data_IF_475248796684
#
_entry.id   IF_475248796684
#
_cell.length_a   1.000
_cell.length_b   1.000
_cell.length_c   1.000
_cell.angle_alpha   90.00
_cell.angle_beta   90.00
_cell.angle_gamma   90.00
#
_symmetry.space_group_name_H-M   'P 1'
#
loop_
_entity.id
_entity.type
_entity.pdbx_description
1 polymer ?
#
# COMPACT_ATOMS: atom_id res chain seq x y z
N UNK A 1 16.56 10.10 4.28
CA UNK A 1 15.68 11.57 4.18
C UNK A 1 14.82 11.83 5.78
N UNK A 2 15.00 12.31 6.86
CA UNK A 2 14.54 12.83 8.05
C UNK A 2 13.34 13.62 7.85
N UNK A 3 12.18 13.33 7.89
CA UNK A 3 10.60 13.85 8.18
C UNK A 3 10.50 14.88 9.70
N UNK A 4 10.86 16.07 9.31
CA UNK A 4 10.08 17.14 10.42
C UNK A 4 10.05 18.69 10.65
N UNK A 5 8.70 18.63 10.88
CA UNK A 5 8.26 20.12 10.96
C UNK A 5 6.49 20.01 10.71
N UNK A 6 5.84 20.43 11.60
CA UNK A 6 5.80 21.53 12.63
C UNK A 6 4.56 22.22 12.85
N UNK A 7 3.98 22.28 14.11
CA UNK A 7 2.26 21.83 14.13
C UNK A 7 1.46 23.44 14.40
N UNK A 8 0.11 23.34 13.86
CA UNK A 8 -0.77 24.32 14.39
C UNK A 8 -2.46 23.27 13.93
N UNK A 9 -3.22 23.63 15.18
CA UNK A 9 -4.55 23.12 15.19
C UNK A 9 -5.14 24.30 15.14
N UNK A 10 -6.43 24.09 14.37
CA UNK A 10 -7.62 24.81 15.04
C UNK A 10 -9.12 24.07 14.77
N UNK A 11 -9.98 23.67 15.64
CA UNK A 11 -11.01 24.05 15.89
C UNK A 11 -12.39 23.44 14.77
N UNK A 12 -13.16 22.58 15.16
CA UNK A 12 -14.22 22.50 14.43
C UNK A 12 -15.74 23.35 14.65
N UNK A 13 -16.45 23.79 13.79
CA UNK A 13 -17.80 24.39 14.23
C UNK A 13 -19.29 23.69 13.34
N UNK A 14 -20.03 23.47 14.42
CA UNK A 14 -21.29 22.77 13.59
C UNK A 14 -22.22 23.78 12.76
N UNK A 15 -23.16 22.64 12.34
CA UNK A 15 -24.50 22.73 11.73
C UNK A 15 -25.27 24.39 11.72
N UNK A 16 -26.07 23.99 10.84
CA UNK A 16 -27.60 24.04 10.68
C UNK A 16 -28.21 23.97 9.00
N UNK A 17 -29.30 23.09 8.84
CA UNK A 17 -30.33 23.40 7.97
C UNK A 17 -30.37 24.15 6.71
N UNK A 18 -31.53 24.08 5.67
CA UNK A 18 -32.83 23.40 5.32
C UNK A 18 -33.11 23.58 4.21
N UNK A 19 -33.95 23.28 2.89
CA UNK A 19 -35.58 23.47 2.23
C UNK A 19 -35.22 22.72 0.92
N UNK A 20 -35.88 21.59 0.92
CA UNK A 20 -37.33 21.72 -0.13
C UNK A 20 -36.89 22.31 -1.72
N UNK A 21 -37.14 21.65 -2.48
CA UNK A 21 -38.49 20.62 -2.98
C UNK A 21 -38.48 20.55 -4.36
N UNK A 22 -39.31 19.38 -4.43
CA UNK A 22 -40.29 18.82 -5.52
C UNK A 22 -39.82 19.13 -7.13
N UNK A 23 -39.60 17.66 -7.91
CA UNK A 23 -39.87 18.23 -9.33
C UNK A 23 -39.79 16.50 -10.13
N UNK A 24 -41.23 16.60 -10.30
CA UNK A 24 -41.40 14.58 -11.10
C UNK A 24 -40.68 15.12 -12.88
N UNK A 25 -40.15 13.67 -13.48
CA UNK A 25 -41.04 13.02 -14.48
C UNK A 25 -40.38 11.77 -15.11
N UNK A 26 -40.71 10.95 -14.67
CA UNK A 26 -40.91 9.84 -16.43
C UNK A 26 -39.67 8.88 -17.06
N UNK A 27 -40.40 7.85 -17.47
CA UNK A 27 -39.80 6.69 -18.43
C UNK A 27 -37.98 6.75 -18.77
N UNK A 28 -37.51 5.89 -19.39
CA UNK A 28 -38.30 4.29 -20.10
C UNK A 28 -36.81 3.57 -20.49
N UNK A 29 -36.99 2.00 -20.61
CA UNK A 29 -36.28 1.32 -21.72
C UNK A 29 -35.03 1.52 -21.29
N UNK A 30 -34.08 -0.05 -21.14
CA UNK A 30 -32.86 -0.31 -22.06
C UNK A 30 -32.01 -1.50 -21.74
N UNK A 31 -32.62 -2.14 -21.57
CA UNK A 31 -31.85 -3.74 -21.05
C UNK A 31 -31.15 -4.19 -22.14
N UNK A 32 -29.82 -4.22 -22.44
CA UNK A 32 -28.83 -4.89 -23.29
C UNK A 32 -27.09 -4.71 -22.94
N UNK A 33 -26.98 -4.68 -22.12
CA UNK A 33 -25.42 -4.05 -21.90
C UNK A 33 -24.49 -4.95 -21.05
N UNK A 34 -24.90 -6.46 -20.37
CA UNK A 34 -24.24 -6.77 -19.59
C UNK A 34 -23.22 -8.34 -20.16
N UNK A 35 -23.27 -8.45 -21.79
CA UNK A 35 -22.63 -9.15 -22.26
C UNK A 35 -21.72 -9.09 -23.36
N UNK A 36 -21.20 -8.14 -23.55
CA UNK A 36 -20.18 -7.31 -24.05
C UNK A 36 -18.75 -7.42 -24.29
N UNK A 37 -18.47 -7.28 -22.26
CA UNK A 37 -17.08 -7.03 -21.55
C UNK A 37 -16.48 -8.44 -20.90
N UNK A 38 -17.03 -9.49 -21.43
CA UNK A 38 -16.69 -11.05 -21.07
C UNK A 38 -15.63 -11.69 -22.49
N UNK A 39 -16.07 -11.21 -23.52
CA UNK A 39 -15.29 -11.55 -24.76
C UNK A 39 -14.28 -10.55 -25.19
N UNK A 40 -13.90 -9.60 -24.18
CA UNK A 40 -12.50 -8.83 -23.96
C UNK A 40 -11.68 -8.90 -23.36
N UNK A 41 -12.03 -10.37 -22.79
CA UNK A 41 -10.72 -10.89 -21.80
C UNK A 41 -10.17 -11.74 -22.27
N UNK A 42 -10.65 -12.54 -23.35
CA UNK A 42 -10.26 -14.05 -23.61
C UNK A 42 -8.94 -13.94 -24.99
N UNK A 43 -8.57 -12.49 -25.34
CA UNK A 43 -7.89 -11.95 -26.50
C UNK A 43 -6.24 -10.88 -25.73
N UNK A 44 -6.74 -11.33 -24.74
CA UNK A 44 -5.67 -10.67 -23.72
C UNK A 44 -4.53 -11.21 -22.90
N UNK A 45 -4.67 -12.90 -23.27
CA UNK A 45 -3.72 -13.94 -23.46
C UNK A 45 -3.21 -14.67 -24.48
N UNK A 46 -1.95 -14.30 -24.77
CA UNK A 46 -1.04 -14.66 -25.61
C UNK A 46 0.10 -16.12 -25.30
N UNK A 47 -0.50 -17.12 -25.23
CA UNK A 47 0.74 -18.41 -25.25
C UNK A 47 0.18 -18.94 -23.82
N UNK A 48 -1.05 -19.93 -23.62
CA UNK A 48 -0.63 -21.12 -23.22
C UNK A 48 -1.48 -22.68 -24.32
N UNK A 49 0.21 -22.62 -25.05
CA UNK A 49 -0.34 -23.92 -25.80
C UNK A 49 1.01 -24.74 -26.51
N UNK A 50 1.86 -25.84 -25.03
CA UNK A 50 2.91 -26.19 -25.24
C UNK A 50 2.68 -27.50 -25.81
N UNK A 51 2.65 -27.55 -27.22
CA UNK A 51 2.53 -28.91 -27.78
C UNK A 51 4.29 -29.91 -27.13
N UNK A 52 3.74 -31.19 -27.00
CA UNK A 52 5.23 -32.47 -26.60
C UNK A 52 6.43 -31.97 -27.89
N UNK A 53 7.25 -32.40 -27.30
CA UNK A 53 8.28 -32.84 -28.37
C UNK A 53 8.87 -33.90 -28.18
N UNK A 54 8.77 -34.78 -29.63
CA UNK A 54 8.90 -36.08 -30.08
C UNK A 54 10.37 -36.49 -28.91
N UNK A 55 10.27 -37.54 -28.76
CA UNK A 55 11.30 -38.45 -28.45
C UNK A 55 12.52 -39.20 -29.55
N UNK A 56 13.74 -38.91 -29.32
CA UNK A 56 14.69 -39.45 -30.30
C UNK A 56 15.74 -39.21 -29.20
N UNK A 57 16.51 -40.52 -29.28
CA UNK A 57 17.39 -41.16 -28.68
C UNK A 57 18.71 -40.67 -29.17
N UNK A 58 19.59 -40.28 -28.27
CA UNK A 58 21.25 -40.76 -29.16
C UNK A 58 21.95 -40.23 -28.01
N UNK A 59 23.56 -41.01 -27.84
CA UNK A 59 24.21 -41.12 -27.05
C UNK A 59 25.35 -39.86 -26.82
N UNK A 60 26.04 -39.88 -25.62
CA UNK A 60 27.07 -39.63 -24.95
C UNK A 60 27.58 -38.18 -25.34
N UNK A 61 28.22 -37.61 -24.59
CA UNK A 61 29.32 -37.25 -24.16
C UNK A 61 29.58 -36.34 -22.98
N UNK A 62 30.76 -36.54 -22.35
CA UNK A 62 31.30 -36.16 -20.86
C UNK A 62 31.52 -34.13 -21.27
N UNK A 63 30.84 -33.67 -20.39
CA UNK A 63 31.89 -32.04 -19.70
C UNK A 63 30.96 -31.87 -18.15
N UNK A 64 31.43 -32.28 -17.32
CA UNK A 64 31.61 -31.23 -16.26
C UNK A 64 31.70 -29.87 -16.26
N UNK A 65 31.05 -28.77 -15.79
CA UNK A 65 31.23 -28.14 -15.06
C UNK A 65 29.90 -26.99 -14.33
N UNK A 66 29.68 -27.26 -13.11
CA UNK A 66 28.91 -25.87 -12.73
C UNK A 66 27.71 -25.90 -12.76
N UNK A 67 26.35 -26.32 -12.02
CA UNK A 67 25.03 -26.20 -11.93
C UNK A 67 25.12 -24.88 -10.97
N UNK A 68 25.32 -23.72 -10.90
CA UNK A 68 24.87 -23.08 -9.56
C UNK A 68 23.55 -22.90 -9.16
N UNK A 69 23.74 -23.54 -8.12
CA UNK A 69 21.86 -23.88 -8.12
C UNK A 69 21.31 -22.31 -7.34
N UNK A 70 21.39 -21.81 -8.45
CA UNK A 70 20.23 -20.30 -7.53
C UNK A 70 19.35 -21.19 -6.55
N UNK A 71 19.64 -21.03 -5.45
CA UNK A 71 17.98 -21.26 -4.65
C UNK A 71 16.94 -20.21 -4.81
N UNK A 72 16.24 -21.26 -5.34
CA UNK A 72 14.74 -20.37 -5.07
C UNK A 72 14.09 -19.90 -3.93
N UNK A 73 14.71 -19.02 -3.56
CA UNK A 73 13.93 -18.04 -2.69
C UNK A 73 12.39 -18.26 -2.46
N UNK A 74 12.14 -18.59 -1.39
CA UNK A 74 10.61 -19.36 -1.41
C UNK A 74 10.12 -17.77 -1.21
N UNK A 75 9.06 -17.68 -1.53
CA UNK A 75 8.18 -15.82 -1.36
C UNK A 75 6.95 -16.46 -0.49
N UNK A 76 7.32 -16.02 0.88
CA UNK A 76 6.47 -16.34 1.85
C UNK A 76 5.30 -14.96 1.87
N UNK A 77 3.73 -15.36 2.02
CA UNK A 77 2.91 -14.80 1.88
C UNK A 77 2.53 -14.19 3.18
N UNK A 78 2.44 -13.49 3.64
CA UNK A 78 2.10 -13.01 5.15
C UNK A 78 0.49 -12.08 5.24
N UNK A 79 -0.53 -12.65 5.65
CA UNK A 79 -1.41 -11.47 5.82
C UNK A 79 -1.59 -10.56 6.82
N UNK A 80 -1.84 -9.25 7.18
CA UNK A 80 -1.73 -8.35 7.66
C UNK A 80 -2.98 -7.32 7.93
N UNK A 81 -3.87 -7.55 9.00
CA UNK A 81 -4.99 -6.73 9.24
C UNK A 81 -4.60 -5.07 9.78
N UNK A 82 -4.56 -4.19 8.85
CA UNK A 82 -4.48 -2.58 9.34
C UNK A 82 -5.89 -2.04 9.63
N UNK A 83 -6.08 -1.19 10.66
CA UNK A 83 -6.75 -0.65 10.86
C UNK A 83 -6.46 1.22 10.49
N UNK A 84 -7.14 1.66 9.79
CA UNK A 84 -6.57 2.69 9.25
C UNK A 84 -7.17 3.93 9.96
N UNK A 85 -9.35 3.38 9.94
CA UNK A 85 -9.97 4.38 10.89
C UNK A 85 -10.94 3.36 11.41
N UNK A 86 -11.51 3.26 12.60
CA UNK A 86 -12.34 2.79 13.60
C UNK A 86 -13.56 3.20 13.28
N UNK A 87 -14.83 2.79 12.99
CA UNK A 87 -14.40 1.19 12.57
C UNK A 87 -14.74 0.71 11.25
N UNK A 88 -14.82 2.16 10.46
CA UNK A 88 -14.99 1.28 8.55
C UNK A 88 -14.68 1.02 7.99
N UNK A 89 -12.88 1.26 8.57
CA UNK A 89 -11.70 1.74 7.54
C UNK A 89 -10.96 0.74 7.50
N UNK A 90 -10.79 -1.10 7.41
CA UNK A 90 -9.72 -1.71 7.64
C UNK A 90 -9.30 -2.46 6.30
N UNK A 91 -8.12 -2.44 6.64
CA UNK A 91 -6.87 -2.49 5.29
C UNK A 91 -6.70 -4.15 5.64
N UNK A 92 -6.99 -5.16 4.73
CA UNK A 92 -6.24 -6.87 4.81
C UNK A 92 -5.22 -6.40 3.64
N UNK A 93 -3.69 -6.60 4.02
CA UNK A 93 -2.48 -6.38 2.97
C UNK A 93 -1.96 -7.98 3.37
N UNK A 94 -1.74 -8.78 2.04
CA UNK A 94 -0.94 -9.94 1.77
C UNK A 94 0.75 -9.03 1.35
N UNK A 95 1.52 -9.65 2.55
CA UNK A 95 3.24 -9.07 2.30
C UNK A 95 4.17 -10.28 1.65
N UNK A 96 4.92 -9.88 0.52
CA UNK A 96 5.54 -11.10 0.59
C UNK A 96 6.99 -10.65 1.47
N UNK A 97 7.13 -11.57 2.15
CA UNK A 97 8.05 -11.64 3.32
C UNK A 97 9.45 -12.81 2.74
N UNK A 98 10.86 -12.34 2.65
CA UNK A 98 12.27 -13.28 2.02
C UNK A 98 12.21 -14.60 2.59
N UNK A 99 11.69 -14.67 3.77
CA UNK A 99 12.09 -15.84 5.05
C UNK A 99 10.43 -16.05 5.66
N UNK A 100 10.17 -17.25 5.57
CA UNK A 100 9.06 -17.58 6.88
C UNK A 100 9.55 -17.23 8.36
N UNK A 101 11.06 -17.24 8.03
CA UNK A 101 11.45 -16.63 9.79
C UNK A 101 11.30 -15.06 10.00
N UNK A 102 10.72 -14.43 9.08
CA UNK A 102 10.46 -13.01 9.28
C UNK A 102 9.18 -12.92 9.78
N UNK A 103 9.28 -11.52 9.98
CA UNK A 103 8.11 -11.43 10.99
C UNK A 103 7.51 -9.73 11.07
N UNK A 104 6.34 -10.02 10.72
CA UNK A 104 5.40 -8.23 10.22
C UNK A 104 5.06 -7.42 11.66
N UNK A 105 5.48 -6.76 11.53
CA UNK A 105 6.15 -5.36 12.87
C UNK A 105 4.73 -3.97 12.31
N UNK A 106 3.94 -4.05 12.90
CA UNK A 106 2.97 -2.42 13.00
C UNK A 106 3.15 -1.75 13.99
N UNK A 107 3.56 -0.35 13.83
CA UNK A 107 3.53 0.53 14.70
C UNK A 107 2.61 1.83 14.39
N UNK A 108 1.78 2.36 15.20
CA UNK A 108 1.06 3.37 14.72
C UNK A 108 1.43 4.70 15.41
N UNK A 109 2.03 5.96 15.22
CA UNK A 109 2.91 7.10 15.71
C UNK A 109 1.93 8.63 14.95
N UNK A 110 1.90 9.57 15.75
CA UNK A 110 1.80 10.57 15.58
C UNK A 110 3.23 11.26 14.56
N UNK A 111 2.80 12.11 13.41
CA UNK A 111 3.97 13.12 12.91
C UNK A 111 4.39 13.84 14.07
N UNK A 112 5.96 14.60 13.83
CA UNK A 112 6.89 13.89 13.00
C UNK A 112 7.24 12.13 13.83
N UNK A 113 7.50 11.78 12.73
CA UNK A 113 8.07 9.69 13.42
C UNK A 113 9.33 9.39 14.07
N UNK A 114 10.49 10.43 13.30
CA UNK A 114 11.61 10.66 14.10
C UNK A 114 12.26 9.23 13.33
N UNK A 115 11.75 8.83 12.12
CA UNK A 115 12.44 7.19 11.23
C UNK A 115 13.71 7.91 10.30
N UNK A 116 14.28 7.50 10.08
CA UNK A 116 15.43 7.80 8.64
C UNK A 116 14.95 6.26 8.35
N UNK A 117 14.87 7.10 6.80
CA UNK A 117 14.68 5.36 5.75
C UNK A 117 15.64 5.57 4.39
N UNK A 118 15.81 4.74 4.33
CA UNK A 118 17.51 4.89 3.17
C UNK A 118 16.55 3.59 2.05
N UNK A 119 17.24 3.72 0.76
CA UNK A 119 17.08 2.13 -0.49
C UNK A 119 18.05 1.49 0.00
N UNK A 120 17.69 0.31 0.34
CA UNK A 120 18.86 -0.77 0.37
C UNK A 120 20.07 -0.67 -0.73
N UNK A 121 21.20 -0.88 -0.04
CA UNK A 121 22.32 -0.83 -1.37
C UNK A 121 21.96 -2.18 -2.53
N UNK A 122 21.25 -3.30 -2.18
CA UNK A 122 20.66 -4.12 -2.56
C UNK A 122 19.71 -3.59 -3.75
N UNK A 123 19.32 -2.43 -4.01
CA UNK A 123 18.46 -2.00 -5.09
C UNK A 123 17.29 -2.48 -5.21
N UNK A 124 16.40 -2.47 -3.90
CA UNK A 124 15.53 -3.13 -4.34
C UNK A 124 14.12 -2.63 -2.93
N UNK A 125 14.38 -2.14 -2.24
CA UNK A 125 14.01 -2.34 -0.85
C UNK A 125 14.20 -0.42 -0.10
N UNK A 126 13.31 -0.51 0.98
CA UNK A 126 13.53 0.65 1.81
C UNK A 126 13.23 0.39 2.80
N UNK A 127 14.47 0.68 3.81
CA UNK A 127 14.93 0.24 5.15
C UNK A 127 15.03 1.45 6.01
N UNK A 128 14.87 0.79 7.38
CA UNK A 128 15.32 1.79 8.75
C UNK A 128 16.68 2.03 8.94
N UNK A 129 17.00 2.79 9.01
CA UNK A 129 18.21 3.21 8.66
C UNK A 129 18.86 3.17 10.62
N UNK A 130 18.17 4.23 10.95
CA UNK A 130 17.76 5.23 12.17
C UNK A 130 16.60 5.21 12.86
N UNK A 131 16.39 5.21 14.16
CA UNK A 131 15.24 5.86 15.21
C UNK A 131 15.90 6.54 15.71
N UNK A 132 15.16 7.55 16.08
CA UNK A 132 15.90 9.28 16.34
C UNK A 132 15.54 8.76 17.98
N UNK A 133 16.47 9.00 19.38
CA UNK A 133 16.04 8.69 20.59
C UNK A 133 14.84 9.85 20.99
N UNK A 134 14.26 9.70 21.59
CA UNK A 134 13.05 11.08 22.07
C UNK A 134 12.30 11.03 20.49
N UNK A 135 11.82 10.46 19.81
CA UNK A 135 10.73 10.40 19.15
C UNK A 135 9.33 9.93 19.26
N UNK A 136 8.76 10.07 17.96
CA UNK A 136 7.40 9.73 18.50
C UNK A 136 7.57 7.72 17.97
N UNK A 137 8.59 6.92 17.19
CA UNK A 137 8.83 6.13 16.73
C UNK A 137 9.30 5.35 18.02
N UNK A 138 10.47 5.81 18.76
CA UNK A 138 10.70 5.70 19.93
C UNK A 138 9.97 5.02 20.90
N UNK A 139 9.04 6.14 21.23
CA UNK A 139 8.07 5.90 22.11
C UNK A 139 6.74 5.21 21.86
N UNK A 140 6.26 4.98 20.54
CA UNK A 140 5.39 4.15 19.96
C UNK A 140 6.19 2.41 20.10
N UNK A 141 7.31 2.52 20.19
CA UNK A 141 7.92 1.28 20.20
C UNK A 141 7.85 0.24 19.35
N UNK A 142 8.40 -1.03 19.29
CA UNK A 142 8.23 -2.19 18.15
C UNK A 142 8.97 -1.41 16.74
N UNK A 143 9.20 -0.60 16.07
CA UNK A 143 9.94 -0.84 15.25
C UNK A 143 11.43 -0.41 15.28
N UNK A 144 12.66 -1.10 14.54
CA UNK A 144 14.11 -1.19 15.03
C UNK A 144 14.88 -0.66 13.75
N UNK A 145 16.40 -0.36 13.90
CA UNK A 145 17.10 -0.52 12.66
C UNK A 145 17.13 -1.65 12.27
N UNK A 146 17.22 -1.67 10.37
CA UNK A 146 17.57 -2.75 9.75
C UNK A 146 15.91 -3.39 9.49
N UNK A 147 14.65 -3.03 10.14
CA UNK A 147 13.39 -3.05 9.25
C UNK A 147 12.94 -2.88 7.75
N UNK A 148 12.72 -3.37 7.28
CA UNK A 148 12.16 -3.32 5.97
C UNK A 148 10.81 -2.89 5.78
N UNK A 149 10.61 -1.58 5.26
CA UNK A 149 9.25 -1.04 4.96
C UNK A 149 8.45 -1.71 3.84
N UNK A 150 7.23 -2.50 4.39
CA UNK A 150 6.29 -2.92 3.69
C UNK A 150 4.85 -1.94 2.81
N UNK A 151 4.57 -1.51 3.66
CA UNK A 151 3.19 -0.19 3.79
C UNK A 151 3.26 0.57 4.69
N UNK A 152 2.67 1.53 4.57
CA UNK A 152 1.91 2.68 5.18
C UNK A 152 0.82 3.00 5.29
N UNK A 153 0.42 3.82 6.16
CA UNK A 153 -0.92 4.54 5.93
C UNK A 153 -0.80 6.02 5.03
N UNK A 154 -1.51 6.03 4.40
CA UNK A 154 -1.39 7.21 3.13
C UNK A 154 -3.05 8.25 3.52
N UNK A 155 -2.61 9.58 3.20
CA UNK A 155 -4.16 10.18 3.09
C UNK A 155 -4.26 10.38 1.49
N UNK A 156 -5.60 10.38 0.90
CA UNK A 156 -5.51 10.63 -0.38
C UNK A 156 -6.99 11.45 -0.31
N UNK A 157 -7.73 12.74 -1.33
CA UNK A 157 -8.25 13.59 -1.21
C UNK A 157 -9.43 12.57 -1.84
N UNK A 158 -10.52 13.22 -1.39
CA UNK A 158 -11.49 12.04 -1.41
C UNK A 158 -13.02 13.50 -1.22
N UNK A 159 -13.95 13.61 -2.22
CA UNK A 159 -15.25 14.47 -1.83
C UNK A 159 -16.40 13.62 -1.11
N UNK A 160 -16.71 14.41 0.21
CA UNK A 160 -17.40 13.23 0.94
C UNK A 160 -19.17 14.33 0.50
N UNK A 161 -19.76 13.19 0.27
CA UNK A 161 -21.31 13.82 0.21
C UNK A 161 -21.85 13.18 1.99
N UNK A 162 -22.59 13.93 2.14
CA UNK A 162 -23.38 13.82 3.43
C UNK A 162 -24.63 13.15 2.82
N UNK A 163 -25.20 11.95 3.92
CA UNK A 163 -26.37 11.86 3.03
C UNK A 163 -27.93 12.54 2.50
N UNK A 164 -27.73 13.85 3.32
CA UNK A 164 -28.76 15.08 3.26
C UNK A 164 -28.14 15.76 2.02
N UNK A 165 -27.15 15.99 2.00
CA UNK A 165 -26.41 16.73 0.40
C UNK A 165 -27.14 16.28 -0.94
N UNK A 166 -27.07 14.51 -0.51
CA UNK A 166 -27.39 13.91 -1.62
C UNK A 166 -29.18 14.19 -2.35
N UNK A 167 -29.75 14.63 -1.29
CA UNK A 167 -31.49 14.62 -1.12
C UNK A 167 -31.38 16.11 -1.75
N UNK A 168 -30.54 16.85 -0.93
CA UNK A 168 -30.85 18.09 -1.42
C UNK A 168 -30.32 19.40 -2.28
N UNK A 169 -29.56 18.66 -2.85
CA UNK A 169 -28.78 19.11 -3.88
C UNK A 169 -27.53 19.93 -3.80
N UNK A 170 -27.05 19.56 -2.50
CA UNK A 170 -25.65 20.18 -1.97
C UNK A 170 -24.44 19.73 -1.98
N UNK A 171 -23.36 20.33 -2.83
CA UNK A 171 -22.36 20.20 -3.08
C UNK A 171 -21.68 19.03 -1.89
N UNK A 172 -20.70 18.45 -2.38
CA UNK A 172 -19.54 17.31 -1.83
C UNK A 172 -18.51 18.45 -1.00
N UNK A 173 -17.91 18.25 0.16
CA UNK A 173 -17.34 18.89 0.86
C UNK A 173 -15.96 18.24 0.54
N UNK A 174 -14.44 18.72 0.11
CA UNK A 174 -13.82 18.56 0.27
C UNK A 174 -13.11 17.75 1.54
N UNK A 175 -12.77 16.63 1.39
CA UNK A 175 -11.84 15.76 2.71
C UNK A 175 -10.28 14.78 2.54
N UNK A 176 -10.30 13.83 3.52
CA UNK A 176 -9.27 13.20 2.93
C UNK A 176 -9.43 12.11 3.34
N UNK A 177 -9.67 10.70 2.87
CA UNK A 177 -9.47 9.27 3.07
C UNK A 177 -8.05 8.48 3.51
N UNK A 178 -8.25 7.65 4.17
CA UNK A 178 -6.92 6.94 4.83
C UNK A 178 -7.10 5.37 4.08
N UNK A 179 -5.64 5.21 3.65
CA UNK A 179 -5.30 4.38 2.72
C UNK A 179 -4.46 3.60 3.38
N UNK A 180 -4.02 2.28 3.00
CA UNK A 180 -2.87 1.49 3.36
C UNK A 180 -2.02 1.91 1.74
N UNK A 181 -1.03 2.37 2.06
CA UNK A 181 0.02 2.57 0.72
C UNK A 181 0.95 1.47 1.03
N UNK A 182 1.23 0.19 0.10
CA UNK A 182 1.95 -1.13 -0.01
C UNK A 182 3.28 -0.35 -0.88
N UNK A 183 4.31 -0.38 -0.35
CA UNK A 183 5.82 -0.23 -0.81
C UNK A 183 6.36 -0.99 -1.61
N UNK A 184 6.47 -0.53 -2.77
CA UNK A 184 6.60 -1.32 -4.18
C UNK A 184 8.24 -1.66 -3.42
N UNK A 185 8.66 -3.42 -4.29
CA UNK A 185 9.73 -4.07 -3.77
C UNK A 185 10.26 -4.93 -4.50
N UNK A 186 11.65 -5.30 -4.73
CA UNK A 186 12.05 -6.31 -5.39
C UNK A 186 12.20 -5.73 -7.38
N UNK A 187 11.37 -6.43 -8.07
CA UNK A 187 11.25 -5.90 -9.69
C UNK A 187 10.39 -5.14 -10.23
N UNK A 188 9.24 -4.43 -8.91
CA UNK A 188 8.38 -3.25 -8.76
C UNK A 188 9.26 -2.30 -8.64
N UNK A 189 10.13 -2.54 -7.72
CA UNK A 189 10.98 -1.50 -7.10
C UNK A 189 11.79 -0.17 -7.83
N UNK A 190 11.57 1.08 -8.42
CA UNK A 190 12.04 2.08 -9.01
C UNK A 190 12.93 2.87 -7.77
N UNK A 191 14.48 2.79 -8.10
CA UNK A 191 15.26 3.30 -7.66
C UNK A 191 14.57 5.47 -7.09
N UNK A 192 15.09 5.78 -6.20
CA UNK A 192 14.71 7.33 -5.96
C UNK A 192 12.82 7.34 -6.63
N UNK A 193 12.32 6.74 -7.59
CA UNK A 193 10.96 7.03 -7.71
C UNK A 193 9.62 6.64 -6.57
N UNK A 194 10.36 5.29 -6.20
CA UNK A 194 9.35 4.56 -5.28
C UNK A 194 9.89 4.76 -3.79
N UNK A 195 11.02 5.19 -3.55
CA UNK A 195 11.42 6.28 -2.55
C UNK A 195 10.43 7.51 -2.31
N UNK A 196 10.57 8.50 -3.14
CA UNK A 196 10.17 9.69 -3.03
C UNK A 196 8.57 9.29 -3.06
N UNK A 197 7.71 8.97 -3.93
CA UNK A 197 6.23 7.59 -3.67
C UNK A 197 6.32 7.75 -2.01
N UNK A 198 6.51 6.35 -1.73
CA UNK A 198 6.89 6.01 -0.39
C UNK A 198 6.78 7.44 0.68
N UNK A 199 7.65 7.91 0.70
CA UNK A 199 8.46 9.10 1.47
C UNK A 199 6.80 10.48 1.79
N UNK A 200 6.11 10.75 0.01
CA UNK A 200 5.09 11.18 -0.21
C UNK A 200 3.83 10.91 0.45
N UNK A 201 3.75 9.49 0.45
CA UNK A 201 2.50 8.25 1.30
C UNK A 201 2.56 9.13 2.49
N UNK A 202 3.99 8.49 3.37
CA UNK A 202 3.83 8.78 4.84
C UNK A 202 3.69 10.54 5.14
N UNK A 203 4.63 11.49 4.52
CA UNK A 203 4.00 12.54 4.53
C UNK A 203 2.59 13.23 4.20
N UNK A 204 1.93 12.57 3.53
CA UNK A 204 0.57 12.97 3.24
C UNK A 204 -0.55 12.97 4.81
N UNK A 205 -0.26 11.84 5.50
CA UNK A 205 -1.00 12.09 6.94
C UNK A 205 -0.92 13.32 7.72
N UNK A 206 0.36 13.44 7.44
CA UNK A 206 1.06 15.19 8.25
C UNK A 206 -0.06 16.60 7.55
N UNK A 207 -0.12 16.35 6.13
CA UNK A 207 -0.27 17.42 5.54
C UNK A 207 -2.02 17.17 5.16
N UNK A 208 -2.36 16.14 5.58
CA UNK A 208 -4.18 16.27 5.62
C UNK A 208 -4.68 16.61 7.46
N UNK A 209 -3.87 17.15 7.88
CA UNK A 209 -4.45 17.56 9.32
C UNK A 209 -3.52 16.52 10.82
N UNK A 210 -2.49 16.41 10.35
CA UNK A 210 -1.80 15.66 11.55
C UNK A 210 -1.99 14.29 11.83
N UNK A 211 -2.50 13.41 10.93
CA UNK A 211 -3.20 12.30 11.16
C UNK A 211 -2.01 10.88 11.52
N UNK A 212 -1.74 10.35 12.70
CA UNK A 212 -1.34 9.18 12.94
C UNK A 212 -0.83 8.64 11.76
N UNK A 213 0.67 8.04 11.83
CA UNK A 213 1.40 7.06 10.44
C UNK A 213 0.94 5.89 10.84
N UNK A 214 0.39 5.21 10.33
CA UNK A 214 0.47 3.72 11.00
C UNK A 214 1.84 2.83 9.46
N UNK A 215 2.73 2.32 10.44
CA UNK A 215 3.83 1.59 9.32
C UNK A 215 4.02 0.09 9.72
N UNK A 216 4.32 -1.07 8.38
CA UNK A 216 4.01 -1.95 8.56
C UNK A 216 5.18 -2.41 7.61
N UNK A 217 6.18 -3.19 8.80
CA UNK A 217 7.34 -3.72 9.02
C UNK A 217 7.67 -4.96 8.68
N UNK A 218 8.24 -5.33 7.75
CA UNK A 218 9.37 -7.13 8.09
C UNK A 218 10.94 -6.91 8.90
N UNK A 219 10.40 -7.51 10.06
CA UNK A 219 11.73 -7.56 10.80
C UNK A 219 12.44 -9.10 9.95
N UNK A 220 13.74 -9.14 9.59
CA UNK A 220 14.33 -10.15 9.07
C UNK A 220 15.14 -10.76 10.67
N UNK A 221 14.91 -11.86 10.88
CA UNK A 221 16.03 -12.40 11.74
C UNK A 221 17.12 -12.33 11.21
N UNK A 222 18.40 -11.61 12.48
CA UNK A 222 19.63 -11.78 12.18
C UNK A 222 20.29 -13.26 12.21
N UNK A 223 20.92 -13.63 10.99
CA UNK A 223 21.51 -14.93 10.96
C UNK A 223 22.84 -14.54 12.01
#
# INVERSE_FOLDING_TARGET
RCLSSGGTTPRRASRTDAARNDGDASSSSGSSRVESTLSALDRLVPGSAVPPPPRAIKDASDEEDTEATAARQSVVVREVVVELELPDNIAVAALEVRSASARVVQATMPPPLGICFEEDAGGGEIVVTEVLPGSNAEKAGGIVTGDVLRACSAMIPEMKYPRTNVLLGGGGRPGFRRVLFMVPSGSKFRASMSFDQTMGAIGSNARAGDFDVTVVCERRMSS
#
